data_IF_825439169264
#
_entry.id   IF_825439169264
#
_cell.length_a   1.000
_cell.length_b   1.000
_cell.length_c   1.000
_cell.angle_alpha   90.00
_cell.angle_beta   90.00
_cell.angle_gamma   90.00
#
_symmetry.space_group_name_H-M   'P 1'
#
loop_
_entity.id
_entity.type
_entity.pdbx_description
1 polymer ?
#
# COMPACT_ATOMS: atom_id res chain seq x y z
N UNK A 1 9.21 -12.10 -5.21
CA UNK A 1 8.04 -11.76 -4.40
C UNK A 1 8.06 -10.38 -4.55
N UNK A 2 6.83 -9.75 -4.53
CA UNK A 2 6.44 -8.03 -4.86
C UNK A 2 6.49 -7.80 -3.27
N UNK A 3 6.89 -7.09 -2.98
CA UNK A 3 7.23 -5.81 -1.59
C UNK A 3 6.12 -5.28 -2.08
N UNK A 4 4.77 -5.29 -1.79
CA UNK A 4 3.87 -4.79 -1.59
C UNK A 4 3.90 -3.96 -0.41
N UNK A 5 3.55 -2.92 -0.03
CA UNK A 5 3.64 -1.97 0.66
C UNK A 5 2.63 -2.56 1.94
N UNK A 6 3.09 -2.93 3.31
CA UNK A 6 2.57 -3.41 4.20
C UNK A 6 0.73 -2.89 4.76
N UNK A 7 0.65 -2.13 3.78
CA UNK A 7 -0.96 -1.18 4.19
C UNK A 7 -1.50 -1.24 2.58
N UNK A 8 -1.61 -2.31 1.89
CA UNK A 8 -2.14 -1.75 0.61
C UNK A 8 -2.82 -2.73 -0.09
N UNK A 9 -4.12 -2.55 -0.18
CA UNK A 9 -5.64 -3.77 -0.28
C UNK A 9 -5.47 -4.14 -1.68
N UNK A 10 -4.82 -3.03 -2.64
CA UNK A 10 -4.22 -3.64 -4.26
C UNK A 10 -4.53 -5.01 -4.35
N UNK A 11 -6.03 -5.34 -5.89
CA UNK A 11 -5.64 -6.80 -6.24
C UNK A 11 -6.32 -7.90 -5.15
N UNK A 12 -6.72 -7.84 -4.02
CA UNK A 12 -7.49 -8.25 -2.92
C UNK A 12 -8.73 -8.58 -3.17
N UNK A 13 -9.90 -9.75 -3.36
CA UNK A 13 -11.26 -9.40 -2.86
C UNK A 13 -11.62 -9.01 -1.93
N UNK A 14 -12.90 -8.41 -1.87
CA UNK A 14 -13.32 -7.55 -0.30
C UNK A 14 -12.86 -8.35 0.89
N UNK A 15 -13.09 -10.21 0.64
CA UNK A 15 -13.44 -10.88 1.68
C UNK A 15 -11.47 -11.13 2.02
N UNK A 16 -10.96 -11.40 1.19
CA UNK A 16 -9.66 -11.53 1.22
C UNK A 16 -9.15 -10.19 2.18
N UNK A 17 -9.57 -8.87 2.00
CA UNK A 17 -8.64 -7.67 2.49
C UNK A 17 -9.49 -7.24 3.72
N UNK A 18 -10.63 -8.15 4.43
CA UNK A 18 -11.12 -8.09 5.47
C UNK A 18 -10.47 -9.10 6.40
N UNK A 19 -10.28 -10.43 5.87
CA UNK A 19 -9.35 -11.44 6.72
C UNK A 19 -7.94 -10.62 6.80
N UNK A 20 -7.11 -9.76 6.02
CA UNK A 20 -6.57 -9.67 5.69
C UNK A 20 -6.16 -8.04 6.83
N UNK A 21 -6.69 -7.34 7.36
CA UNK A 21 -7.37 -6.33 8.38
C UNK A 21 -7.21 -6.96 9.54
N UNK A 22 -8.08 -7.67 9.34
CA UNK A 22 -8.22 -8.96 10.96
C UNK A 22 -6.88 -9.23 11.33
N UNK A 23 -6.01 -9.61 10.77
CA UNK A 23 -4.75 -10.49 11.18
C UNK A 23 -3.69 -9.15 11.86
N UNK A 24 -4.07 -8.16 10.80
CA UNK A 24 -3.21 -6.69 11.24
C UNK A 24 -3.93 -6.20 12.70
N UNK A 25 -5.22 -5.98 12.95
CA UNK A 25 -5.58 -5.63 14.11
C UNK A 25 -5.35 -6.37 15.28
N UNK A 26 -5.21 -8.32 14.97
CA UNK A 26 -5.05 -9.12 15.78
C UNK A 26 -3.46 -8.54 16.71
N UNK A 27 -2.69 -8.53 15.33
CA UNK A 27 -1.10 -7.95 15.86
C UNK A 27 -1.22 -6.71 16.44
N UNK A 28 -1.87 -5.53 16.22
CA UNK A 28 -2.18 -4.46 16.72
C UNK A 28 -2.14 -4.40 18.56
N UNK A 29 -3.56 -5.59 18.43
CA UNK A 29 -3.73 -5.86 20.31
C UNK A 29 -2.25 -6.81 20.73
N UNK A 30 -2.22 -7.47 20.53
CA UNK A 30 -0.64 -8.17 20.53
C UNK A 30 0.53 -6.90 21.23
N UNK A 31 0.15 -6.11 19.91
CA UNK A 31 1.47 -5.04 20.47
C UNK A 31 1.17 -4.31 21.58
N UNK A 32 0.04 -3.69 21.54
CA UNK A 32 -0.70 -3.11 22.66
C UNK A 32 -0.77 -3.87 24.32
N UNK A 33 -1.21 -5.17 24.20
CA UNK A 33 -0.93 -5.52 25.50
C UNK A 33 0.30 -5.78 25.79
N UNK A 34 1.25 -5.62 25.03
CA UNK A 34 2.98 -6.41 25.45
C UNK A 34 3.28 -4.78 25.77
N UNK A 35 2.71 -3.55 24.99
CA UNK A 35 2.92 -2.03 26.12
C UNK A 35 2.09 -2.04 27.30
N UNK A 36 1.00 -2.81 28.00
CA UNK A 36 0.48 -2.78 29.45
C UNK A 36 1.82 -3.51 30.26
N UNK A 37 1.95 -4.86 29.57
CA UNK A 37 2.93 -5.60 30.36
C UNK A 37 4.43 -5.22 30.65
N UNK A 38 4.89 -4.35 29.82
CA UNK A 38 6.34 -3.16 29.86
C UNK A 38 5.43 -2.19 31.11
N UNK A 39 4.37 -1.81 31.10
CA UNK A 39 4.21 -0.42 32.16
C UNK A 39 4.05 -1.55 33.41
N UNK A 40 3.33 -2.52 33.64
CA UNK A 40 3.31 -3.00 34.96
C UNK A 40 4.76 -3.62 35.44
N UNK A 41 5.94 -4.19 34.64
CA UNK A 41 6.92 -4.84 34.69
C UNK A 41 7.81 -3.11 35.44
N UNK A 42 7.61 -2.07 34.67
CA UNK A 42 8.26 -0.87 34.95
C UNK A 42 7.66 -0.64 36.51
N UNK A 43 6.92 -0.91 36.85
CA UNK A 43 6.30 -0.53 38.46
C UNK A 43 6.96 -1.37 39.26
N UNK A 44 7.28 -2.88 38.80
CA UNK A 44 7.93 -3.49 39.63
C UNK A 44 8.97 -3.25 39.99
N UNK A 45 9.90 -3.08 38.66
CA UNK A 45 11.37 -2.33 38.71
C UNK A 45 11.58 -1.55 40.10
N UNK A 46 10.32 -0.19 39.47
CA UNK A 46 10.36 1.36 39.99
C UNK A 46 10.74 0.46 41.41
N UNK A 47 9.75 -0.21 41.93
CA UNK A 47 9.45 -0.89 43.57
C UNK A 47 10.93 -1.24 44.07
N UNK A 48 11.35 -2.50 43.22
CA UNK A 48 12.56 -2.92 43.68
C UNK A 48 14.50 -1.77 43.78
N UNK A 49 14.11 -0.56 43.46
CA UNK A 49 15.01 0.33 42.88
C UNK A 49 14.85 1.10 44.75
N UNK A 50 13.52 1.83 44.86
CA UNK A 50 13.23 1.87 46.07
C UNK A 50 13.56 1.00 47.03
N UNK A 51 13.27 -0.25 47.01
CA UNK A 51 13.60 -1.53 48.14
C UNK A 51 15.31 -1.34 48.50
N UNK A 52 15.91 -1.65 47.01
CA UNK A 52 17.40 -1.35 47.22
C UNK A 52 18.12 -0.78 47.75
N UNK A 53 17.39 0.80 47.55
CA UNK A 53 17.65 1.88 48.22
C UNK A 53 17.89 1.96 49.55
N UNK A 54 16.43 1.84 49.89
CA UNK A 54 16.48 1.84 51.62
C UNK A 54 16.85 0.24 52.03
N UNK A 55 17.44 -0.45 51.95
CA UNK A 55 18.43 -1.05 52.27
C UNK A 55 19.75 -0.99 51.96
N UNK A 56 20.14 -0.02 51.57
CA UNK A 56 21.78 0.61 51.17
C UNK A 56 22.37 -0.29 49.99
N UNK A 57 21.72 -1.16 49.35
CA UNK A 57 22.16 -1.92 48.53
C UNK A 57 22.47 -1.29 46.71
N UNK A 58 23.20 -0.44 47.18
CA UNK A 58 23.85 0.30 45.59
C UNK A 58 23.82 -0.25 44.61
N UNK A 59 24.26 -1.63 44.24
CA UNK A 59 24.69 -2.54 43.37
C UNK A 59 23.21 -2.87 42.42
N UNK A 60 22.37 -3.02 43.73
CA UNK A 60 21.37 -3.90 43.23
C UNK A 60 20.17 -2.78 42.68
N UNK A 61 20.69 -1.47 43.43
CA UNK A 61 19.63 -0.40 42.65
C UNK A 61 20.32 0.04 41.65
N UNK A 62 21.30 -0.10 41.01
CA UNK A 62 22.43 0.20 39.52
C UNK A 62 21.62 -0.78 38.72
N UNK A 63 21.41 -2.15 39.30
CA UNK A 63 21.34 -3.15 38.46
C UNK A 63 19.52 -3.13 38.11
N UNK A 64 18.65 -2.70 38.79
CA UNK A 64 17.67 -2.55 38.71
C UNK A 64 17.00 -1.22 37.75
N UNK A 65 17.55 -0.24 37.79
CA UNK A 65 17.99 1.16 36.96
C UNK A 65 18.40 0.80 35.62
N UNK A 66 19.40 -0.08 35.59
CA UNK A 66 19.99 -0.41 34.29
C UNK A 66 18.33 -1.36 33.61
N UNK A 67 17.81 -2.40 34.34
CA UNK A 67 17.00 -2.95 33.71
C UNK A 67 15.39 -1.94 33.52
N UNK A 68 14.80 -0.83 33.92
CA UNK A 68 14.49 -0.11 33.72
C UNK A 68 14.49 0.65 32.79
N UNK A 69 16.31 1.06 32.28
CA UNK A 69 16.64 1.95 30.77
C UNK A 69 15.81 0.46 29.88
N UNK A 70 16.38 -0.69 30.02
CA UNK A 70 15.77 -0.95 29.08
C UNK A 70 14.51 -2.03 28.82
N UNK A 71 13.83 -1.40 29.50
CA UNK A 71 12.13 -1.88 29.33
C UNK A 71 11.92 -0.12 28.74
N UNK A 72 12.07 0.96 29.62
CA UNK A 72 11.88 2.20 28.42
C UNK A 72 12.47 2.37 26.96
N UNK A 73 13.80 1.20 26.61
CA UNK A 73 13.53 1.51 25.52
C UNK A 73 12.84 0.84 24.34
N UNK A 74 12.91 -0.34 24.86
CA UNK A 74 11.46 -1.11 24.52
C UNK A 74 10.54 -0.73 24.36
N UNK A 75 9.80 -0.35 25.79
CA UNK A 75 7.96 0.42 25.05
C UNK A 75 8.55 1.53 23.83
N UNK A 76 9.95 2.21 23.94
CA UNK A 76 9.46 2.99 22.89
C UNK A 76 9.58 2.41 21.61
N UNK A 77 10.23 1.69 21.27
CA UNK A 77 9.84 0.94 19.87
C UNK A 77 8.45 0.26 19.63
N UNK A 78 8.16 -0.69 20.52
CA UNK A 78 6.80 -0.91 20.29
C UNK A 78 5.45 -0.23 20.06
N UNK A 79 6.19 1.35 20.85
CA UNK A 79 5.25 2.34 20.85
C UNK A 79 5.05 2.90 20.09
N UNK A 80 6.29 2.73 19.22
CA UNK A 80 6.47 3.78 17.42
C UNK A 80 5.65 2.44 16.58
N UNK A 81 6.06 1.14 16.58
CA UNK A 81 5.54 0.11 16.06
C UNK A 81 3.93 0.18 15.50
N UNK A 82 3.27 -0.01 17.38
CA UNK A 82 2.01 0.26 17.45
C UNK A 82 1.29 1.59 16.57
N UNK A 83 1.64 2.38 17.06
CA UNK A 83 1.37 3.77 15.65
C UNK A 83 1.81 3.50 14.62
N UNK A 84 2.50 3.10 14.11
CA UNK A 84 2.72 2.90 12.57
C UNK A 84 1.31 1.91 12.15
N UNK A 85 0.96 0.63 13.00
CA UNK A 85 0.03 -0.37 13.08
C UNK A 85 -1.71 0.36 12.46
N UNK A 86 -1.66 1.45 13.86
CA UNK A 86 -2.75 2.07 14.01
C UNK A 86 -3.24 2.87 12.95
N UNK A 87 -2.00 3.82 12.80
CA UNK A 87 -2.15 4.77 11.35
C UNK A 87 -2.80 3.86 9.93
N UNK A 88 -1.83 2.92 9.54
CA UNK A 88 -1.84 1.74 8.53
C UNK A 88 -2.75 1.05 8.40
N UNK A 89 -3.73 0.54 9.73
CA UNK A 89 -4.88 0.19 9.96
C UNK A 89 -6.16 1.16 9.61
N UNK A 90 -6.45 2.55 9.97
CA UNK A 90 -7.19 3.33 9.85
C UNK A 90 -7.32 3.85 7.84
N UNK A 91 -5.60 3.72 7.77
CA UNK A 91 -5.77 3.82 6.00
C UNK A 91 -6.79 2.53 5.71
N UNK A 92 -6.17 1.34 5.83
CA UNK A 92 -6.49 0.08 5.39
C UNK A 92 -8.38 0.06 5.15
N UNK A 93 -8.60 0.91 6.64
CA UNK A 93 -10.58 0.64 7.08
C UNK A 93 -11.05 1.91 6.13
N UNK A 94 -10.03 2.65 5.49
CA UNK A 94 -10.63 3.50 5.24
C UNK A 94 -11.08 3.40 3.53
N UNK A 95 -9.23 2.94 2.57
CA UNK A 95 -9.38 2.23 1.53
C UNK A 95 -10.27 0.75 1.28
N UNK A 96 -11.00 -0.22 2.31
CA UNK A 96 -11.72 -0.79 2.35
C UNK A 96 -13.28 -0.58 2.03
N UNK A 97 -13.64 0.45 2.31
CA UNK A 97 -14.79 1.45 2.25
C UNK A 97 -14.84 1.92 0.79
N UNK A 98 -13.58 1.81 0.27
CA UNK A 98 -13.45 2.66 -1.24
C UNK A 98 -13.62 1.32 -2.44
N UNK A 99 -12.80 0.33 -2.00
CA UNK A 99 -12.35 -1.47 -2.56
C UNK A 99 -13.61 -1.42 -3.50
N UNK A 100 -15.04 -1.80 -3.15
CA UNK A 100 -16.05 -1.55 -4.00
C UNK A 100 -16.26 -0.71 -4.62
N UNK A 101 -16.03 0.34 -4.59
CA UNK A 101 -16.10 1.67 -5.58
C UNK A 101 -14.87 1.33 -6.53
N UNK A 102 -13.77 0.56 -6.75
CA UNK A 102 -12.58 0.83 -7.38
C UNK A 102 -12.64 -0.74 -8.31
N UNK A 103 -13.53 -1.83 -7.71
CA UNK A 103 -13.29 -2.83 -8.16
C UNK A 103 -14.85 -2.75 -9.34
N UNK A 104 -15.34 -1.50 -9.49
CA UNK A 104 -16.35 -1.74 -10.83
C UNK A 104 -15.65 -1.99 -12.25
N UNK A 105 -15.55 -3.44 -12.38
CA UNK A 105 -15.46 -3.63 -13.55
C UNK A 105 -16.10 -3.07 -14.73
N UNK A 106 -15.57 -2.10 -15.13
CA UNK A 106 -16.16 -1.49 -16.21
C UNK A 106 -16.24 -2.22 -17.71
N UNK A 107 -16.94 -2.63 -18.12
CA UNK A 107 -17.36 -3.32 -19.06
C UNK A 107 -17.08 -2.19 -20.51
N UNK A 108 -15.95 -2.73 -20.93
CA UNK A 108 -15.20 -1.91 -21.96
C UNK A 108 -16.15 -1.46 -23.30
N UNK A 109 -16.87 -2.78 -23.45
CA UNK A 109 -17.78 -2.87 -24.86
C UNK A 109 -19.17 -1.84 -24.42
N UNK A 110 -19.12 -1.87 -23.29
CA UNK A 110 -20.77 -0.95 -22.60
C UNK A 110 -19.81 0.67 -22.40
N UNK A 111 -18.92 0.91 -21.72
CA UNK A 111 -18.02 2.12 -22.12
C UNK A 111 -18.04 2.53 -23.45
N UNK A 112 -17.46 1.98 -24.50
CA UNK A 112 -17.59 2.09 -25.54
C UNK A 112 -18.39 2.83 -26.03
N UNK A 113 -19.65 1.69 -26.22
CA UNK A 113 -21.18 1.97 -26.56
C UNK A 113 -21.76 3.84 -26.24
N UNK A 114 -21.26 4.04 -24.57
CA UNK A 114 -21.46 5.17 -24.04
C UNK A 114 -20.87 6.27 -24.71
N UNK A 115 -19.62 5.79 -24.61
CA UNK A 115 -18.79 6.83 -25.45
C UNK A 115 -19.12 7.27 -27.19
N UNK A 116 -19.64 6.14 -27.87
CA UNK A 116 -19.79 6.62 -29.18
C UNK A 116 -21.19 7.36 -29.34
N UNK A 117 -22.19 6.81 -28.28
CA UNK A 117 -23.26 7.81 -27.97
C UNK A 117 -23.09 9.24 -27.70
N UNK A 118 -22.20 9.49 -27.06
CA UNK A 118 -21.55 10.98 -26.45
C UNK A 118 -20.85 11.79 -27.71
N UNK A 119 -20.08 11.04 -27.88
CA UNK A 119 -19.02 11.86 -29.01
C UNK A 119 -19.08 11.46 -30.65
N UNK A 120 -20.67 10.79 -30.51
CA UNK A 120 -19.98 10.33 -31.97
C UNK A 120 -19.66 8.80 -32.37
N UNK A 121 -19.47 7.92 -33.11
CA UNK A 121 -18.89 7.06 -33.84
C UNK A 121 -17.47 7.40 -34.04
N UNK A 122 -16.87 6.44 -33.95
CA UNK A 122 -15.04 6.57 -34.24
C UNK A 122 -14.87 6.77 -35.67
N UNK A 123 -14.66 7.99 -36.26
CA UNK A 123 -14.70 8.22 -37.92
C UNK A 123 -13.26 6.72 -38.36
N UNK A 124 -14.14 6.03 -38.95
CA UNK A 124 -13.22 4.70 -39.56
C UNK A 124 -12.55 5.15 -40.79
N UNK A 125 -13.50 6.18 -41.84
CA UNK A 125 -13.42 6.98 -43.19
C UNK A 125 -12.56 7.42 -43.07
N UNK A 126 -11.90 8.40 -42.26
CA UNK A 126 -10.36 9.02 -42.91
C UNK A 126 -9.76 8.59 -42.60
N UNK A 127 -8.78 7.35 -41.78
CA UNK A 127 -7.91 6.67 -41.67
C UNK A 127 -7.46 6.10 -43.00
N UNK A 128 -8.69 5.00 -43.36
CA UNK A 128 -8.89 4.66 -44.66
C UNK A 128 -8.57 5.26 -45.80
N UNK A 129 -9.16 6.59 -46.37
CA UNK A 129 -9.06 7.43 -47.31
C UNK A 129 -7.34 7.81 -47.34
N UNK A 130 -6.94 8.16 -45.96
CA UNK A 130 -5.33 8.68 -46.24
C UNK A 130 -4.23 7.55 -46.47
N UNK A 131 -5.02 6.66 -45.95
CA UNK A 131 -3.88 5.12 -46.34
C UNK A 131 -4.04 4.70 -48.22
N UNK A 132 -5.14 4.99 -48.74
CA UNK A 132 -4.87 4.69 -50.03
C UNK A 132 -4.47 6.13 -50.73
N UNK A 133 -4.43 7.28 -50.47
CA UNK A 133 -4.06 8.14 -51.02
C UNK A 133 -2.45 8.08 -50.89
N UNK A 134 -1.82 7.44 -49.77
CA UNK A 134 -0.09 7.16 -49.76
C UNK A 134 0.07 6.12 -50.33
N UNK A 135 -0.87 5.02 -50.15
CA UNK A 135 -0.57 4.02 -51.44
C UNK A 135 -0.83 4.60 -53.00
N UNK A 136 -0.98 5.07 -53.70
CA UNK A 136 -1.45 5.77 -54.41
C UNK A 136 -0.09 6.70 -54.85
N UNK A 137 0.01 7.55 -54.46
CA UNK A 137 1.92 8.16 -53.83
C UNK A 137 2.57 7.41 -53.98
N UNK A 138 2.54 6.64 -53.24
CA UNK A 138 3.32 5.47 -53.34
C UNK A 138 3.78 5.15 -54.95
N UNK A 139 2.74 4.46 -55.62
CA UNK A 139 2.85 3.81 -56.58
C UNK A 139 3.32 4.84 -57.61
N UNK A 140 2.53 6.02 -58.14
CA UNK A 140 3.09 7.29 -58.59
C UNK A 140 4.77 7.44 -58.57
N UNK A 141 5.17 7.69 -57.14
CA UNK A 141 6.59 7.68 -56.93
C UNK A 141 7.32 6.29 -57.36
N UNK A 142 7.06 4.79 -57.76
CA UNK A 142 7.30 3.87 -58.23
C UNK A 142 7.70 4.00 -59.49
N UNK A 143 6.48 4.33 -59.83
CA UNK A 143 6.45 4.47 -61.39
C UNK A 143 7.55 5.16 -62.17
N UNK A 144 7.86 6.71 -61.46
CA UNK A 144 8.38 8.17 -61.52
C UNK A 144 10.02 7.40 -61.23
N UNK A 145 10.28 6.89 -60.74
CA UNK A 145 11.80 6.23 -60.14
C UNK A 145 11.80 4.79 -61.10
N UNK A 146 10.70 4.17 -61.75
CA UNK A 146 11.28 3.60 -62.66
C UNK A 146 11.29 3.43 -64.08
N UNK A 147 10.50 4.97 -64.36
CA UNK A 147 10.92 5.88 -65.24
C UNK A 147 12.39 6.62 -65.29
N UNK A 148 12.88 7.31 -64.44
CA UNK A 148 13.97 7.72 -64.63
C UNK A 148 15.65 6.79 -64.54
N UNK A 149 15.42 5.39 -64.21
CA UNK A 149 16.47 4.29 -63.91
C UNK A 149 16.44 3.92 -65.37
N UNK A 150 15.27 4.43 -66.61
CA UNK A 150 15.78 3.72 -68.29
C UNK A 150 16.61 4.62 -69.04
N UNK A 151 17.27 6.15 -68.65
CA UNK A 151 17.95 6.72 -69.32
C UNK A 151 19.46 6.68 -68.51
#
# INVERSE_FOLDING_TARGET
MSDQPLFDLGGMSERDAKEYIASLSAHYHQLSAELEQISLDLEVWHRRVQTAESAGKAELADQARARINQLLESQVKIQTEAQDFRLGLDKLKSDLKLLPLTQRTIDPELLLDALEKVAGPTDQITPLARKREAEEALAALKERLKGENKN
#
